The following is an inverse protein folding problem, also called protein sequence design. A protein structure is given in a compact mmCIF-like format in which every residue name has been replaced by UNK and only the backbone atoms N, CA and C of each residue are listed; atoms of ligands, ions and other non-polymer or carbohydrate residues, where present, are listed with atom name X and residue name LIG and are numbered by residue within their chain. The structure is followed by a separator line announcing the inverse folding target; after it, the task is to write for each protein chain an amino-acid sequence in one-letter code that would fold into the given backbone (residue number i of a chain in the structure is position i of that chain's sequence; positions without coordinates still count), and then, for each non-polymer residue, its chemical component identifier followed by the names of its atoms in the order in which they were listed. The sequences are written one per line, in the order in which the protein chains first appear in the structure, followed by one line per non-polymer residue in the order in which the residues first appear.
data_IF_439643851026
#
_entry.id   IF_439643851026
#
_cell.length_a   1.000
_cell.length_b   1.000
_cell.length_c   1.000
_cell.angle_alpha   90.00
_cell.angle_beta   90.00
_cell.angle_gamma   90.00
#
_symmetry.space_group_name_H-M   'P 1'
#
loop_
_entity.id
_entity.type
_entity.pdbx_description
1 polymer ?
#
# COMPACT_ATOMS: atom_id res chain seq x y z
N UNK A 1 -12.08 12.60 15.58
CA UNK A 1 -11.25 11.71 16.08
C UNK A 1 -10.16 11.94 15.97
N UNK A 2 -9.17 12.17 17.18
CA UNK A 2 -7.91 12.57 17.45
C UNK A 2 -7.20 11.38 18.07
N UNK A 3 -6.72 10.72 17.50
CA UNK A 3 -5.47 9.70 18.17
C UNK A 3 -4.08 10.05 16.96
N UNK A 4 -3.30 9.57 17.42
CA UNK A 4 -1.89 9.98 16.86
C UNK A 4 -1.86 8.70 16.28
N UNK A 5 -1.50 9.04 14.49
CA UNK A 5 -1.43 7.79 13.74
C UNK A 5 -0.04 7.13 14.05
N UNK A 6 0.00 6.17 14.17
CA UNK A 6 1.37 5.40 14.35
C UNK A 6 1.97 4.95 12.67
N UNK A 7 3.31 5.56 12.37
CA UNK A 7 3.66 4.78 11.26
C UNK A 7 5.26 4.73 11.59
N UNK A 8 5.36 3.30 10.90
CA UNK A 8 6.39 2.58 10.63
C UNK A 8 7.39 2.09 9.95
N UNK A 9 6.46 2.56 8.20
CA UNK A 9 7.16 2.55 7.06
C UNK A 9 6.83 3.34 5.73
N UNK A 10 7.97 3.69 5.18
CA UNK A 10 7.44 4.53 4.13
C UNK A 10 8.23 4.42 2.60
N UNK A 11 7.48 4.26 1.72
CA UNK A 11 8.49 3.93 0.28
C UNK A 11 7.98 5.15 -0.61
N UNK A 12 8.76 5.36 -1.60
CA UNK A 12 8.94 6.16 -2.89
C UNK A 12 8.27 5.55 -3.69
N UNK A 13 7.45 5.70 -5.11
CA UNK A 13 7.38 4.63 -5.79
C UNK A 13 6.60 5.99 -6.99
N UNK A 14 6.34 5.31 -7.84
CA UNK A 14 5.51 5.89 -9.17
C UNK A 14 3.44 5.20 -9.12
N UNK A 15 3.02 6.01 -8.13
CA UNK A 15 1.41 5.62 -8.09
C UNK A 15 0.69 5.74 -8.92
N UNK A 16 0.93 6.64 -10.02
CA UNK A 16 -0.37 7.27 -11.21
C UNK A 16 0.08 6.68 -12.66
N UNK A 17 1.87 6.10 -12.33
CA UNK A 17 2.44 6.14 -13.91
C UNK A 17 2.87 7.50 -14.58
N UNK A 18 3.11 8.03 -14.43
CA UNK A 18 3.43 9.36 -14.95
C UNK A 18 5.06 9.78 -14.48
N UNK A 19 5.72 8.91 -14.20
CA UNK A 19 7.12 8.91 -13.94
C UNK A 19 7.73 9.78 -12.67
N UNK A 20 6.98 10.01 -11.84
CA UNK A 20 7.19 11.11 -10.56
C UNK A 20 7.15 10.40 -9.37
N UNK A 21 8.14 10.86 -7.97
CA UNK A 21 8.29 10.02 -7.37
C UNK A 21 7.11 10.22 -6.29
N UNK A 22 5.92 9.52 -6.21
CA UNK A 22 4.80 9.77 -5.14
C UNK A 22 5.22 9.08 -3.72
N UNK A 23 4.83 9.43 -2.98
CA UNK A 23 5.00 8.72 -1.40
C UNK A 23 3.45 8.22 -0.81
N UNK A 24 4.41 6.89 -0.08
CA UNK A 24 3.20 5.97 0.20
C UNK A 24 3.70 6.19 1.98
N UNK A 25 2.76 6.63 3.06
CA UNK A 25 3.38 6.06 4.52
C UNK A 25 2.32 5.42 5.31
N UNK A 26 3.32 4.26 5.71
CA UNK A 26 2.02 2.88 6.37
C UNK A 26 1.40 3.61 7.46
N UNK A 27 0.22 3.69 7.62
CA UNK A 27 -0.38 3.34 9.50
C UNK A 27 -0.06 2.14 10.00
N UNK A 28 0.38 2.11 11.02
CA UNK A 28 0.93 0.97 11.49
C UNK A 28 -0.71 0.28 11.87
N UNK A 29 -1.03 0.75 13.04
CA UNK A 29 -2.56 0.07 13.29
C UNK A 29 -3.58 1.14 12.61
N UNK A 30 -3.51 1.92 12.19
CA UNK A 30 -4.60 3.02 11.33
C UNK A 30 -4.29 2.99 9.88
N UNK A 31 -4.76 4.05 9.45
CA UNK A 31 -5.34 4.22 7.72
C UNK A 31 -3.82 4.50 7.21
N UNK A 32 -3.27 4.19 5.71
CA UNK A 32 -2.14 4.60 5.27
C UNK A 32 -2.32 6.08 4.46
N UNK A 33 -1.54 7.11 4.61
CA UNK A 33 -1.04 7.95 3.32
C UNK A 33 -0.89 7.56 2.39
N UNK A 34 -1.28 8.02 1.48
CA UNK A 34 -0.70 8.22 0.59
C UNK A 34 -0.48 9.48 -1.03
N UNK A 35 0.31 10.34 -0.60
CA UNK A 35 0.96 11.58 -1.79
C UNK A 35 1.22 11.57 -2.94
N UNK A 36 0.33 12.17 -3.57
CA UNK A 36 0.55 11.56 -4.96
C UNK A 36 1.57 13.19 -5.59
N UNK A 37 2.75 12.86 -6.00
CA UNK A 37 3.62 14.73 -6.30
C UNK A 37 3.14 15.14 -7.41
N UNK A 38 3.19 16.34 -7.40
CA UNK A 38 2.51 17.03 -8.55
C UNK A 38 3.33 17.77 -9.54
N UNK A 39 4.55 17.70 -9.33
CA UNK A 39 5.40 18.00 -10.03
C UNK A 39 5.75 19.57 -9.71
N UNK A 40 5.47 20.22 -9.21
CA UNK A 40 5.51 21.05 -8.80
C UNK A 40 6.04 21.51 -7.29
N UNK A 41 6.75 20.24 -6.42
CA UNK A 41 6.56 20.53 -5.25
C UNK A 41 5.57 20.69 -4.07
N UNK A 42 4.37 20.07 -4.99
CA UNK A 42 3.86 19.94 -4.14
C UNK A 42 3.06 18.54 -4.18
N UNK A 43 2.09 17.81 -2.84
CA UNK A 43 1.41 16.40 -3.13
C UNK A 43 0.26 16.76 -2.89
N UNK A 44 -0.01 15.92 -3.62
CA UNK A 44 -1.99 16.00 -3.34
C UNK A 44 -2.04 14.45 -2.02
N UNK A 45 -3.18 14.63 -1.25
CA UNK A 45 -3.54 13.20 -0.34
C UNK A 45 -4.77 12.49 -1.11
N UNK A 46 -3.99 11.23 -1.55
CA UNK A 46 -4.53 10.48 -2.58
C UNK A 46 -5.16 9.32 -1.68
N UNK A 47 -4.98 9.15 -0.27
CA UNK A 47 -4.63 7.83 0.15
C UNK A 47 -6.44 7.34 -0.11
N UNK A 48 -7.85 8.23 0.08
CA UNK A 48 -8.88 7.61 0.03
C UNK A 48 -9.00 7.37 -1.47
N UNK A 49 -8.58 7.35 -2.29
CA UNK A 49 -8.63 7.39 -3.55
C UNK A 49 -8.50 5.62 -4.38
N UNK A 50 -6.86 5.28 -3.54
CA UNK A 50 -5.93 4.24 -3.30
C UNK A 50 -6.94 3.22 -2.64
N UNK A 51 -7.29 3.47 -1.15
CA UNK A 51 -8.27 2.76 -0.86
C UNK A 51 -9.48 2.95 -0.11
N UNK A 52 -10.66 2.83 -0.86
CA UNK A 52 -11.94 4.00 -0.18
C UNK A 52 -12.39 2.62 0.74
N UNK A 53 -11.83 2.65 1.64
CA UNK A 53 -11.67 1.34 2.85
C UNK A 53 -12.08 -0.06 2.48
N UNK A 54 -11.40 -0.09 1.47
CA UNK A 54 -11.82 -1.85 0.47
C UNK A 54 -10.50 -2.72 0.62
N UNK A 55 -9.72 -2.56 0.86
CA UNK A 55 -8.18 -2.99 0.37
C UNK A 55 -7.23 -3.08 0.73
N UNK A 56 -6.78 -2.17 0.86
CA UNK A 56 -5.05 -1.75 1.61
C UNK A 56 -4.94 -2.56 2.64
N UNK A 57 -5.37 -2.36 3.50
CA UNK A 57 -5.15 -3.14 5.17
C UNK A 57 -6.44 -2.42 6.13
N UNK A 58 -6.88 -3.28 7.24
CA UNK A 58 -8.19 -3.16 7.93
C UNK A 58 -7.21 -2.08 9.29
N UNK A 59 -8.00 -1.11 9.38
CA UNK A 59 -7.60 -0.59 11.10
C UNK A 59 -7.12 -1.52 12.10
N UNK A 60 -6.38 -1.91 12.59
CA UNK A 60 -5.52 -2.93 13.71
C UNK A 60 -5.03 -3.76 13.26
N UNK A 61 -4.40 -3.97 11.84
CA UNK A 61 -3.94 -5.19 11.37
C UNK A 61 -2.18 -4.36 11.64
N UNK A 62 -1.03 -5.44 12.26
CA UNK A 62 0.33 -5.21 12.98
C UNK A 62 1.35 -4.38 11.44
N UNK A 63 1.02 -2.93 11.04
CA UNK A 63 2.06 -2.93 9.76
C UNK A 63 3.28 -2.26 9.78
N UNK A 64 4.27 -3.04 9.02
CA UNK A 64 5.70 -2.50 9.70
C UNK A 64 6.28 -2.16 8.51
N UNK A 65 6.03 -3.02 7.29
CA UNK A 65 6.99 -2.44 5.75
C UNK A 65 6.16 -2.17 4.73
N UNK A 66 6.51 -1.18 4.08
CA UNK A 66 5.72 -1.04 2.49
C UNK A 66 7.28 -1.00 1.90
N UNK A 67 7.00 -1.76 0.59
CA UNK A 67 7.96 -1.23 -0.71
C UNK A 67 7.07 -1.33 -2.03
N UNK A 68 7.76 -0.37 -2.46
CA UNK A 68 7.28 -0.38 -4.17
C UNK A 68 8.38 -1.31 -5.29
N UNK A 69 7.67 -1.67 -6.34
CA UNK A 69 8.68 -2.35 -7.59
C UNK A 69 7.21 -2.99 -8.53
N UNK A 70 7.45 -3.28 -9.39
CA UNK A 70 7.36 -3.95 -10.72
C UNK A 70 7.46 -5.54 -10.38
N UNK A 71 6.29 -6.12 -9.64
CA UNK A 71 7.01 -7.56 -9.17
C UNK A 71 6.21 -8.67 -10.21
N UNK A 72 5.84 -8.33 -11.14
CA UNK A 72 5.18 -9.35 -12.03
C UNK A 72 5.45 -8.96 -13.25
N UNK A 73 6.09 -7.32 -13.86
CA UNK A 73 6.87 -7.10 -14.54
C UNK A 73 6.16 -6.52 -15.82
N UNK A 74 5.18 -6.43 -15.62
CA UNK A 74 3.97 -5.94 -16.35
C UNK A 74 4.09 -4.22 -16.81
N UNK A 75 5.28 -3.34 -16.27
CA UNK A 75 5.45 -2.20 -16.32
C UNK A 75 4.87 -1.15 -15.60
N UNK A 76 4.05 -1.85 -14.75
CA UNK A 76 3.33 -0.39 -13.55
C UNK A 76 3.89 -1.25 -12.44
N UNK A 77 3.94 0.07 -11.12
CA UNK A 77 4.42 -0.25 -9.97
C UNK A 77 3.42 -1.05 -8.77
N UNK A 78 4.13 -1.61 -8.48
CA UNK A 78 3.18 -2.52 -7.15
C UNK A 78 3.55 -1.80 -5.84
N UNK A 79 2.65 -1.70 -5.03
CA UNK A 79 2.79 -1.43 -3.55
C UNK A 79 2.61 -3.24 -2.82
N UNK A 80 3.82 -3.45 -2.16
CA UNK A 80 4.01 -4.33 -1.19
C UNK A 80 3.73 -4.43 0.38
N UNK A 81 2.62 -4.84 1.16
CA UNK A 81 2.71 -4.40 2.51
C UNK A 81 3.07 -5.01 3.56
N UNK A 82 4.17 -5.67 4.22
CA UNK A 82 4.52 -6.43 5.03
C UNK A 82 3.23 -6.11 6.82
N UNK A 83 2.67 -7.22 6.76
CA UNK A 83 2.09 -7.08 8.09
C UNK A 83 2.03 -8.14 9.05
N UNK A 84 3.10 -7.84 10.35
CA UNK A 84 3.44 -8.79 11.06
C UNK A 84 2.21 -9.22 12.12
N UNK A 85 0.99 -8.82 12.35
CA UNK A 85 -0.01 -9.75 12.81
C UNK A 85 -1.68 -9.20 12.30
N UNK A 86 -2.46 -9.82 11.94
CA UNK A 86 -4.02 -9.45 11.72
C UNK A 86 -4.12 -9.66 13.08
N UNK A 87 -5.03 -8.61 13.61
CA UNK A 87 -5.98 -9.06 14.85
C UNK A 87 -7.04 -10.33 14.45
N UNK A 88 -7.24 -11.16 13.22
CA UNK A 88 -8.05 -12.19 13.74
C UNK A 88 -6.79 -13.25 12.99
N UNK A 89 -6.25 -14.47 13.30
CA UNK A 89 -5.80 -15.31 12.85
C UNK A 89 -5.58 -16.32 12.15
N UNK A 90 -4.77 -15.51 11.10
CA UNK A 90 -4.30 -15.42 9.62
C UNK A 90 -2.69 -15.12 9.31
N UNK A 91 -2.16 -16.45 9.35
CA UNK A 91 -0.53 -16.06 9.38
C UNK A 91 -0.29 -15.10 7.60
N UNK A 92 1.04 -14.30 8.42
CA UNK A 92 1.44 -13.16 7.88
C UNK A 92 1.62 -12.84 6.50
N UNK A 93 0.84 -11.85 5.68
CA UNK A 93 0.56 -12.22 4.68
C UNK A 93 0.66 -10.85 4.07
N UNK A 94 1.66 -11.55 2.77
CA UNK A 94 1.84 -10.17 1.50
C UNK A 94 0.35 -9.78 0.94
N UNK A 95 0.15 -8.66 0.75
CA UNK A 95 -0.99 -7.71 -0.21
C UNK A 95 0.19 -7.29 -1.06
N UNK A 96 -0.75 -7.42 -2.37
CA UNK A 96 0.01 -7.11 -3.51
C UNK A 96 -1.00 -5.49 -3.87
N UNK A 97 -0.71 -4.57 -4.22
CA UNK A 97 -1.64 -3.70 -4.54
C UNK A 97 -1.05 -3.26 -5.89
N UNK A 98 -1.70 -3.17 -6.98
CA UNK A 98 -1.75 -2.50 -8.40
C UNK A 98 -2.16 -0.98 -8.55
N UNK A 99 -0.93 -0.18 -8.82
CA UNK A 99 -1.39 0.92 -9.47
C UNK A 99 -1.33 0.49 -11.13
N UNK A 100 -2.30 1.30 -11.95
CA UNK A 100 -2.70 0.90 -13.25
C UNK A 100 -2.49 2.74 -13.43
N UNK A 101 -1.95 2.78 -14.62
CA UNK A 101 -1.50 4.33 -15.60
C UNK A 101 -2.77 5.33 -15.63
N UNK A 102 -4.20 4.69 -15.63
CA UNK A 102 -4.89 5.45 -15.69
C UNK A 102 -6.46 5.19 -15.07
N UNK A 103 -6.28 4.27 -14.02
CA UNK A 103 -7.61 4.22 -12.49
C UNK A 103 -7.13 3.18 -12.10
N UNK A 104 -6.89 3.63 -10.93
CA UNK A 104 -6.71 2.52 -9.67
C UNK A 104 -7.83 1.32 -9.91
N UNK A 105 -7.24 0.40 -10.75
CA UNK A 105 -8.19 -1.07 -10.86
C UNK A 105 -7.62 -2.36 -10.44
N UNK A 106 -8.02 -2.31 -8.85
CA UNK A 106 -7.79 -3.22 -8.23
C UNK A 106 -6.81 -3.94 -7.69
N UNK A 107 -6.65 -3.94 -6.19
CA UNK A 107 -5.41 -5.02 -5.65
C UNK A 107 -6.21 -6.44 -5.26
N UNK A 108 -4.94 -7.01 -5.96
CA UNK A 108 -5.51 -8.79 -5.65
C UNK A 108 -5.06 -9.08 -4.67
N UNK A 109 -5.60 -9.72 -3.51
CA UNK A 109 -4.53 -10.60 -2.94
C UNK A 109 -4.44 -12.19 -3.33
N UNK A 110 -3.06 -12.02 -3.27
CA UNK A 110 -2.41 -14.00 -3.65
C UNK A 110 -1.89 -14.37 -2.39
N UNK A 111 -3.08 -15.39 -1.89
CA UNK A 111 -2.62 -15.88 -0.80
C UNK A 111 -1.24 -16.78 -1.49
N UNK A 112 0.04 -16.97 -0.25
CA UNK A 112 0.91 -17.56 -0.52
C UNK A 112 0.44 -19.48 -0.84
N UNK A 113 1.06 -19.82 -1.65
CA UNK A 113 0.92 -21.29 -1.86
C UNK A 113 0.82 -22.04 -0.23
N UNK A 114 0.41 -23.07 0.13
CA UNK A 114 0.47 -23.79 1.02
C UNK A 114 1.89 -24.65 0.73
N UNK A 115 2.44 -24.55 2.26
CA UNK A 115 4.08 -25.06 1.92
C UNK A 115 4.06 -26.75 1.92
N UNK A 116 4.78 -27.34 0.73
CA UNK A 116 4.80 -28.54 0.71
C UNK A 116 4.65 -29.32 1.66
N UNK A 117 4.40 -29.96 2.59
CA UNK A 117 4.99 -31.11 3.19
C UNK A 117 6.17 -31.83 2.35
#
# INVERSE_FOLDING_TARGET
MTGFTETWGASWGDLNGDNWPDLFIQGHRDFPRAYRNTGEGNFDDVAYEMDPGKWIVKPGDDKHAAIHGDFDNDGDEDLLIGVSATGSAMPAATRRCRCCRSAMRRCRSRQAPPASQ
#
